data_IF_081550864506
#
_entry.id   IF_081550864506
#
_cell.length_a   1.000
_cell.length_b   1.000
_cell.length_c   1.000
_cell.angle_alpha   90.00
_cell.angle_beta   90.00
_cell.angle_gamma   90.00
#
_symmetry.space_group_name_H-M   'P 1'
#
loop_
_entity.id
_entity.type
_entity.pdbx_description
1 polymer ?
#
# COMPACT_ATOMS: atom_id res chain seq x y z
N UNK A 1 43.31 58.31 24.59
CA UNK A 1 44.10 59.26 23.09
C UNK A 1 45.30 58.25 22.72
N UNK A 2 45.31 57.95 21.39
CA UNK A 2 46.27 58.85 20.44
C UNK A 2 47.92 58.28 20.66
N UNK A 3 48.36 58.31 19.88
CA UNK A 3 48.24 58.08 18.49
C UNK A 3 49.43 56.91 17.78
N UNK A 4 49.63 56.27 16.67
CA UNK A 4 49.42 56.93 15.34
C UNK A 4 49.47 55.40 14.40
N UNK A 5 49.47 55.61 13.11
CA UNK A 5 49.54 55.01 11.81
C UNK A 5 51.17 55.60 10.78
N UNK A 6 51.04 55.41 9.30
CA UNK A 6 51.49 53.96 8.71
C UNK A 6 52.42 54.20 8.07
N UNK A 7 52.76 53.12 7.26
CA UNK A 7 53.76 53.10 5.73
C UNK A 7 54.13 51.31 6.01
N UNK A 8 53.58 50.51 4.99
CA UNK A 8 53.04 51.14 3.07
C UNK A 8 54.92 50.68 2.46
N UNK A 9 54.33 50.08 1.63
CA UNK A 9 55.31 49.69 0.53
C UNK A 9 56.78 49.07 -0.06
N UNK A 10 56.56 48.02 -0.14
CA UNK A 10 57.47 47.60 -1.42
C UNK A 10 58.94 47.10 -1.43
N UNK A 11 59.60 46.07 -1.63
CA UNK A 11 59.98 45.35 -3.16
C UNK A 11 60.21 43.98 -2.95
N UNK A 12 60.09 43.31 -3.92
CA UNK A 12 59.96 41.98 -4.98
C UNK A 12 61.42 41.54 -4.40
N UNK A 13 61.60 40.19 -4.07
CA UNK A 13 62.53 39.31 -5.14
C UNK A 13 62.46 37.74 -4.86
N UNK A 14 62.19 37.19 -5.54
CA UNK A 14 63.01 35.07 -6.33
C UNK A 14 62.84 34.48 -4.97
N UNK A 15 62.23 33.48 -5.82
CA UNK A 15 61.79 32.09 -5.33
C UNK A 15 63.21 31.44 -4.80
N UNK A 16 63.70 30.45 -3.54
CA UNK A 16 64.37 29.37 -3.85
C UNK A 16 63.83 28.01 -3.28
N UNK A 17 63.60 27.00 -4.21
CA UNK A 17 62.66 25.85 -3.71
C UNK A 17 63.24 25.14 -2.68
N UNK A 18 63.35 24.53 -1.67
CA UNK A 18 63.94 23.64 -0.57
C UNK A 18 62.88 22.81 0.05
N UNK A 19 63.28 21.71 -1.10
CA UNK A 19 62.28 20.34 -0.58
C UNK A 19 62.30 20.11 0.77
N UNK A 20 61.63 20.15 1.38
CA UNK A 20 61.37 19.26 2.91
C UNK A 20 59.58 18.92 3.19
N UNK A 21 59.91 17.53 2.49
CA UNK A 21 58.91 16.50 2.74
C UNK A 21 58.40 16.18 4.06
N UNK A 22 57.57 17.04 5.14
CA UNK A 22 56.92 16.40 5.76
C UNK A 22 56.25 15.31 5.88
N UNK A 23 56.45 14.09 5.76
CA UNK A 23 55.17 13.00 5.98
C UNK A 23 54.15 13.69 7.08
N UNK A 24 53.10 14.17 7.05
CA UNK A 24 51.88 14.66 7.50
C UNK A 24 51.41 12.78 7.58
N UNK A 25 51.52 12.21 8.30
CA UNK A 25 50.49 10.98 8.15
C UNK A 25 48.74 11.35 8.78
N UNK A 26 48.40 12.30 7.81
CA UNK A 26 46.67 12.79 7.62
C UNK A 26 46.36 10.92 7.79
N UNK A 27 45.87 10.60 9.52
CA UNK A 27 44.95 9.91 9.79
C UNK A 27 43.10 10.31 8.80
N UNK A 28 43.24 10.37 7.27
CA UNK A 28 41.97 10.24 6.80
C UNK A 28 40.84 9.62 7.54
N UNK A 29 40.57 9.71 8.52
CA UNK A 29 38.91 9.85 9.00
C UNK A 29 38.21 10.04 8.00
N UNK A 30 38.09 8.42 7.03
CA UNK A 30 36.87 8.44 6.77
C UNK A 30 35.84 8.80 7.19
N UNK A 31 34.86 9.23 6.42
CA UNK A 31 33.42 9.63 7.61
C UNK A 31 32.91 8.21 7.68
N UNK A 32 32.92 7.57 8.46
CA UNK A 32 32.18 6.60 9.07
C UNK A 32 31.03 6.65 8.11
N UNK A 33 30.12 6.53 7.08
CA UNK A 33 29.25 6.51 6.56
C UNK A 33 28.04 6.16 7.81
N UNK A 34 26.85 7.45 7.88
CA UNK A 34 25.92 7.09 9.06
C UNK A 34 25.38 6.33 7.89
N UNK A 35 24.76 5.00 8.22
CA UNK A 35 23.95 3.99 7.49
C UNK A 35 22.58 4.22 8.13
N UNK A 36 22.08 5.33 7.41
CA UNK A 36 20.49 5.52 7.78
C UNK A 36 19.95 4.61 8.31
N UNK A 37 19.15 4.34 9.44
CA UNK A 37 18.77 3.11 9.39
C UNK A 37 17.52 2.65 8.55
N UNK A 38 17.28 1.57 8.12
CA UNK A 38 16.45 1.00 6.94
C UNK A 38 14.96 1.98 7.79
N UNK A 39 14.46 2.37 6.86
CA UNK A 39 13.33 3.34 6.34
C UNK A 39 12.33 1.78 7.23
N UNK A 40 11.43 2.77 7.98
CA UNK A 40 9.86 1.87 8.54
C UNK A 40 9.65 1.44 7.29
N UNK A 41 8.96 0.47 7.31
CA UNK A 41 7.64 -0.47 6.30
C UNK A 41 6.54 -0.56 7.27
N UNK A 42 5.27 0.53 6.50
CA UNK A 42 4.15 0.34 6.81
C UNK A 42 3.02 -0.07 5.99
N UNK A 43 2.01 -1.31 6.60
CA UNK A 43 1.07 -2.16 5.64
C UNK A 43 0.04 -1.15 6.15
N UNK A 44 -0.83 -0.91 4.93
CA UNK A 44 -1.95 -0.27 5.28
C UNK A 44 -3.04 -1.04 4.64
N UNK A 45 -3.82 -1.91 5.98
CA UNK A 45 -4.06 -3.29 5.82
C UNK A 45 -5.97 -2.91 5.49
N UNK A 46 -6.15 -2.97 4.53
CA UNK A 46 -7.95 -2.84 4.06
C UNK A 46 -8.70 -3.88 3.91
N UNK A 47 -9.53 -4.31 4.58
CA UNK A 47 -10.06 -5.71 4.97
C UNK A 47 -11.28 -5.67 3.99
N UNK A 48 -11.73 -7.56 3.81
CA UNK A 48 -12.88 -7.68 3.41
C UNK A 48 -14.10 -7.64 3.31
N UNK A 49 -15.40 -7.55 2.87
CA UNK A 49 -16.83 -7.51 3.37
C UNK A 49 -16.96 -8.54 4.45
N UNK A 50 -17.18 -8.33 5.89
CA UNK A 50 -17.57 -9.19 6.95
C UNK A 50 -16.33 -9.16 7.94
N UNK A 51 -15.25 -8.41 7.72
CA UNK A 51 -14.26 -8.62 8.10
C UNK A 51 -13.57 -7.62 9.18
N UNK A 52 -14.72 -7.08 9.58
CA UNK A 52 -14.87 -5.36 10.62
C UNK A 52 -14.21 -6.48 11.84
N UNK A 53 -13.24 -5.51 12.75
CA UNK A 53 -13.07 -5.28 13.82
C UNK A 53 -12.86 -4.63 14.68
N UNK A 54 -12.84 -4.90 15.93
CA UNK A 54 -12.51 -3.59 17.30
C UNK A 54 -11.47 -3.17 17.20
N UNK A 55 -11.17 -1.87 17.24
CA UNK A 55 -9.89 -0.73 17.38
C UNK A 55 -9.06 -1.78 18.64
N UNK A 56 -7.49 -1.69 18.13
CA UNK A 56 -6.95 -1.47 16.99
C UNK A 56 -6.53 -2.59 16.31
N UNK A 57 -7.62 -3.61 16.58
CA UNK A 57 -7.24 -4.66 15.45
C UNK A 57 -8.03 -4.04 13.98
N UNK A 58 -9.37 -3.38 13.88
CA UNK A 58 -10.00 -3.18 12.61
C UNK A 58 -10.27 -4.16 11.37
N UNK A 59 -9.09 -4.91 11.34
CA UNK A 59 -10.05 -5.97 10.42
C UNK A 59 -9.07 -7.81 10.71
N UNK A 60 -9.95 -8.36 10.19
CA UNK A 60 -9.54 -9.94 10.47
C UNK A 60 -8.62 -10.33 9.27
N UNK A 61 -9.00 -9.82 8.03
CA UNK A 61 -8.86 -10.23 6.76
C UNK A 61 -7.19 -10.41 6.71
N UNK A 62 -6.15 -9.83 7.87
CA UNK A 62 -4.73 -9.91 7.56
C UNK A 62 -4.42 -10.97 9.17
N UNK A 63 -5.08 -11.51 9.75
CA UNK A 63 -4.83 -11.90 11.05
C UNK A 63 -3.75 -12.79 10.95
N UNK A 64 -3.70 -13.91 9.82
CA UNK A 64 -2.79 -14.67 9.58
C UNK A 64 -1.87 -14.23 9.10
N UNK A 65 -1.66 -13.44 8.51
CA UNK A 65 -0.33 -12.72 7.78
C UNK A 65 0.41 -11.79 8.99
N UNK A 66 -0.25 -10.91 9.67
CA UNK A 66 0.35 -10.29 10.95
C UNK A 66 0.53 -11.20 11.94
N UNK A 67 0.65 -12.50 12.50
CA UNK A 67 0.68 -13.44 13.15
C UNK A 67 2.22 -13.74 12.53
N UNK A 68 2.64 -13.81 11.73
CA UNK A 68 3.69 -13.91 10.91
C UNK A 68 5.04 -12.78 10.62
N UNK A 69 3.99 -11.32 10.43
CA UNK A 69 4.95 -10.40 9.91
C UNK A 69 6.05 -10.07 10.39
N UNK A 70 7.25 -10.64 10.03
CA UNK A 70 8.76 -10.50 10.10
C UNK A 70 9.22 -9.14 9.52
N UNK A 71 8.62 -7.95 10.54
CA UNK A 71 9.44 -6.68 10.07
C UNK A 71 7.85 -5.87 9.11
N UNK A 72 8.15 -4.69 9.75
CA UNK A 72 7.13 -3.60 8.91
C UNK A 72 6.00 -3.45 10.37
N UNK A 73 5.47 -2.44 10.01
CA UNK A 73 4.49 -2.04 10.96
C UNK A 73 2.69 -2.15 10.45
N UNK A 74 2.07 -3.07 10.60
CA UNK A 74 0.57 -3.32 10.23
C UNK A 74 -0.28 -2.31 10.51
N UNK A 75 -0.78 -1.49 9.46
CA UNK A 75 -2.03 0.10 10.12
C UNK A 75 -3.22 -0.83 9.51
N UNK A 76 -4.15 -1.45 10.30
CA UNK A 76 -5.20 -1.88 10.03
C UNK A 76 -6.13 -0.86 9.76
N UNK A 77 -6.93 -0.56 8.77
CA UNK A 77 -8.12 0.59 8.61
C UNK A 77 -9.36 -0.04 8.94
N UNK A 78 -9.91 0.60 10.02
CA UNK A 78 -11.23 0.60 10.90
C UNK A 78 -11.93 0.66 9.41
N UNK A 79 -13.24 -0.07 9.41
CA UNK A 79 -14.49 0.62 8.88
C UNK A 79 -15.54 -0.51 8.61
N UNK A 80 -16.89 -0.03 8.47
CA UNK A 80 -17.62 -0.81 8.43
C UNK A 80 -18.19 -2.41 7.92
N UNK A 81 -16.69 -2.33 6.42
CA UNK A 81 -16.90 -3.47 5.80
C UNK A 81 -18.14 -4.20 5.86
N UNK A 82 -19.35 -3.40 5.18
CA UNK A 82 -20.03 -4.28 5.20
C UNK A 82 -21.05 -4.37 3.44
N UNK A 83 -21.88 -5.36 3.52
CA UNK A 83 -22.37 -5.77 2.05
C UNK A 83 -23.41 -5.49 2.19
N UNK A 84 -24.30 -4.85 3.05
CA UNK A 84 -25.83 -4.60 3.10
C UNK A 84 -26.62 -4.32 2.13
N UNK A 85 -27.77 -4.77 1.98
CA UNK A 85 -27.88 -5.78 3.30
C UNK A 85 -28.23 -7.41 3.07
N UNK A 86 -27.54 -7.82 2.78
CA UNK A 86 -26.82 -9.11 2.61
C UNK A 86 -25.72 -9.82 3.76
N UNK A 87 -24.67 -9.00 4.00
CA UNK A 87 -23.62 -9.22 4.47
C UNK A 87 -23.52 -8.00 5.84
N UNK A 88 -23.06 -8.06 6.83
CA UNK A 88 -22.97 -7.23 7.65
C UNK A 88 -21.57 -6.60 8.23
N UNK A 89 -21.30 -6.14 9.02
CA UNK A 89 -19.86 -5.38 9.29
C UNK A 89 -19.01 -7.01 9.77
N UNK A 90 -19.54 -8.05 10.62
CA UNK A 90 -18.67 -9.06 11.33
C UNK A 90 -19.49 -10.79 10.58
N UNK A 91 -19.67 -10.28 9.10
CA UNK A 91 -20.10 -11.44 8.54
C UNK A 91 -21.22 -12.00 8.76
N UNK A 92 -22.46 -10.91 9.46
CA UNK A 92 -23.93 -11.42 9.99
C UNK A 92 -24.43 -11.15 8.60
N UNK A 93 -25.36 -12.44 8.22
CA UNK A 93 -26.14 -13.08 7.17
C UNK A 93 -27.87 -13.86 7.45
N UNK A 94 -28.94 -13.15 6.60
CA UNK A 94 -28.73 -11.73 6.13
C UNK A 94 -28.83 -10.60 7.15
N UNK A 95 -28.36 -9.25 6.93
CA UNK A 95 -27.93 -8.43 7.63
C UNK A 95 -28.89 -6.89 7.04
N UNK A 96 -29.65 -6.82 7.21
CA UNK A 96 -30.87 -6.06 6.67
C UNK A 96 -30.90 -4.47 6.63
N UNK A 97 -30.05 -4.31 8.26
CA UNK A 97 -29.78 -3.09 8.94
C UNK A 97 -28.50 -2.51 8.44
N UNK A 98 -27.48 -3.40 7.72
CA UNK A 98 -26.43 -2.98 8.03
C UNK A 98 -25.60 -1.99 6.56
N UNK A 99 -24.96 -1.16 6.32
CA UNK A 99 -24.55 0.20 5.67
C UNK A 99 -25.00 -0.69 4.46
N UNK A 100 -24.89 0.36 3.27
CA UNK A 100 -24.66 -0.34 1.94
C UNK A 100 -23.33 -0.76 1.36
N UNK A 101 -23.20 -1.58 0.80
CA UNK A 101 -21.39 -1.75 -0.16
C UNK A 101 -20.99 -0.03 -0.40
N UNK A 102 -21.64 0.36 -1.37
CA UNK A 102 -21.20 1.67 -1.54
C UNK A 102 -21.01 2.80 -0.24
N UNK A 103 -21.79 2.67 0.70
CA UNK A 103 -21.24 3.54 1.75
C UNK A 103 -19.99 2.67 2.12
N UNK A 104 -19.96 1.46 2.67
CA UNK A 104 -18.67 1.44 2.81
C UNK A 104 -17.53 1.10 2.19
N UNK A 105 -17.60 1.14 0.67
CA UNK A 105 -16.60 1.32 -0.34
C UNK A 105 -16.27 2.71 0.15
N UNK A 106 -16.68 3.70 0.08
CA UNK A 106 -16.61 5.10 0.55
C UNK A 106 -15.59 5.60 2.08
N UNK A 107 -16.27 4.74 2.63
CA UNK A 107 -15.71 4.83 4.55
C UNK A 107 -14.26 4.66 4.32
N UNK A 108 -14.37 2.97 3.59
CA UNK A 108 -13.27 2.68 3.35
C UNK A 108 -11.74 3.94 2.97
N UNK A 109 -12.56 4.13 1.71
CA UNK A 109 -11.45 4.95 1.20
C UNK A 109 -10.93 5.98 1.78
N UNK A 110 -11.66 6.75 2.20
CA UNK A 110 -11.62 8.06 3.30
C UNK A 110 -10.34 7.69 4.68
N UNK A 111 -11.00 6.46 5.34
CA UNK A 111 -10.04 6.30 6.02
C UNK A 111 -8.63 5.39 5.95
N UNK A 112 -8.54 4.96 4.70
CA UNK A 112 -7.24 4.68 4.57
C UNK A 112 -6.68 6.04 3.63
N UNK A 113 -7.65 6.08 3.10
CA UNK A 113 -6.21 7.86 2.60
C UNK A 113 -5.99 8.21 3.88
N UNK A 114 -6.72 8.42 5.16
CA UNK A 114 -6.18 9.09 6.20
C UNK A 114 -4.92 8.17 7.17
N UNK A 115 -5.31 7.13 7.33
CA UNK A 115 -4.72 6.18 8.12
C UNK A 115 -2.72 6.35 7.09
N UNK A 116 -3.03 6.37 6.23
CA UNK A 116 -1.66 6.21 4.75
C UNK A 116 -1.24 7.82 5.34
N UNK A 117 -1.94 8.57 5.06
CA UNK A 117 -1.37 10.40 5.10
C UNK A 117 -1.05 10.66 6.54
N UNK A 118 -1.81 10.05 7.43
CA UNK A 118 -1.73 10.05 8.94
C UNK A 118 0.17 9.23 9.38
N UNK A 119 0.44 8.20 8.65
CA UNK A 119 1.83 7.10 9.25
C UNK A 119 3.16 8.49 8.30
N UNK A 120 3.03 8.91 7.27
CA UNK A 120 3.48 9.35 6.36
C UNK A 120 3.77 10.63 6.87
N UNK A 121 3.04 11.64 7.85
CA UNK A 121 3.47 12.62 8.19
C UNK A 121 3.71 12.06 9.86
N UNK A 122 4.48 10.92 10.73
CA UNK A 122 4.81 10.69 11.47
C UNK A 122 5.96 10.00 10.82
N UNK A 123 6.27 9.28 9.56
CA UNK A 123 7.15 9.20 9.28
C UNK A 123 7.62 9.06 8.00
N UNK A 124 8.04 11.06 7.23
CA UNK A 124 8.25 10.98 6.64
C UNK A 124 9.20 9.98 5.16
N UNK A 125 10.17 9.02 5.51
CA UNK A 125 11.34 8.61 5.53
C UNK A 125 10.63 7.11 5.12
N UNK A 126 9.43 6.32 5.25
CA UNK A 126 9.16 5.16 5.08
C UNK A 126 8.55 4.61 3.64
N UNK A 127 8.56 3.38 3.51
CA UNK A 127 7.70 2.42 2.50
C UNK A 127 6.52 2.22 3.27
N UNK A 128 5.36 2.60 2.41
CA UNK A 128 4.01 1.86 2.13
C UNK A 128 3.34 0.94 1.13
N UNK A 129 2.85 -0.15 1.82
CA UNK A 129 2.37 -1.34 1.11
C UNK A 129 0.77 -0.44 1.22
N UNK A 130 0.23 -0.47 0.19
CA UNK A 130 -1.74 -0.73 0.46
C UNK A 130 -1.76 -1.92 0.08
N UNK A 131 -2.10 -2.30 1.41
CA UNK A 131 -2.51 -3.72 1.16
C UNK A 131 -4.65 -3.91 1.91
N UNK A 132 -5.03 -4.29 -0.18
CA UNK A 132 -6.58 -4.96 -0.09
C UNK A 132 -6.75 -6.03 -0.24
N UNK A 133 -7.70 -6.69 0.35
CA UNK A 133 -9.15 -7.95 0.51
C UNK A 133 -10.03 -7.85 -0.37
N UNK A 134 -10.63 -8.01 -1.35
CA UNK A 134 -11.92 -8.26 -1.46
C UNK A 134 -12.41 -6.66 -1.55
N UNK A 135 -13.23 -6.37 -1.01
CA UNK A 135 -13.93 -5.17 -0.92
C UNK A 135 -13.06 -4.19 -0.65
N UNK A 136 -12.28 -4.32 0.21
CA UNK A 136 -10.85 -3.72 0.41
C UNK A 136 -9.92 -3.90 -0.43
N UNK A 137 -9.87 -4.39 -1.34
CA UNK A 137 -9.08 -4.31 -2.65
C UNK A 137 -9.57 -3.38 -3.70
N UNK A 138 -10.77 -3.47 -3.55
CA UNK A 138 -11.56 -2.23 -4.58
C UNK A 138 -10.67 -1.05 -4.04
N UNK A 139 -11.27 -1.07 -2.76
CA UNK A 139 -10.51 0.30 -1.79
C UNK A 139 -9.54 0.45 -1.94
N UNK A 140 -8.64 -0.55 -2.22
CA UNK A 140 -7.17 0.06 -2.15
C UNK A 140 -6.61 0.08 -3.69
N UNK A 141 -7.42 -0.57 -4.72
CA UNK A 141 -7.25 0.03 -5.75
C UNK A 141 -7.56 1.38 -5.63
N UNK A 142 -9.02 2.37 -5.60
CA UNK A 142 -9.22 3.61 -5.81
C UNK A 142 -8.25 4.20 -4.92
N UNK A 143 -7.57 4.08 -3.97
CA UNK A 143 -6.45 4.69 -2.91
C UNK A 143 -5.06 4.91 -3.74
N UNK A 144 -4.74 3.52 -4.82
CA UNK A 144 -3.38 3.34 -5.31
C UNK A 144 -3.42 4.44 -6.75
N UNK A 145 -4.85 4.23 -7.06
CA UNK A 145 -5.09 5.37 -8.49
C UNK A 145 -5.08 6.84 -8.05
N UNK A 146 -5.31 7.23 -6.55
CA UNK A 146 -5.46 8.52 -6.04
C UNK A 146 -3.44 8.55 -6.23
N UNK A 147 -3.02 7.85 -5.38
CA UNK A 147 -2.00 7.88 -5.27
C UNK A 147 -0.82 8.31 -6.46
N UNK A 148 -0.86 7.09 -7.82
CA UNK A 148 -0.65 7.75 -8.71
C UNK A 148 -0.64 8.79 -9.82
N UNK A 149 -1.61 9.33 -9.11
CA UNK A 149 -1.99 10.98 -10.21
C UNK A 149 -1.57 11.60 -8.95
N UNK A 150 -1.04 11.70 -8.00
CA UNK A 150 -0.60 12.45 -6.58
C UNK A 150 -1.85 13.24 -6.10
N UNK A 151 -2.96 12.74 -5.61
CA UNK A 151 -3.70 12.89 -5.05
C UNK A 151 -3.76 12.81 -3.64
N UNK A 152 -2.86 12.85 -3.21
CA UNK A 152 -1.95 12.39 -1.91
C UNK A 152 -0.95 13.34 -1.24
N UNK A 153 -1.07 13.67 -0.04
CA UNK A 153 0.86 14.08 0.64
C UNK A 153 1.56 13.72 0.29
N UNK A 154 1.56 12.00 0.30
CA UNK A 154 2.12 10.79 0.00
C UNK A 154 3.43 10.34 -1.11
N UNK A 155 4.62 10.99 -1.64
CA UNK A 155 5.03 10.44 -2.83
C UNK A 155 4.73 8.90 -3.63
N UNK A 156 4.56 9.06 -4.41
CA UNK A 156 4.67 8.06 -5.43
C UNK A 156 5.22 7.01 -5.17
N UNK A 157 6.41 7.21 -5.56
CA UNK A 157 7.48 6.61 -5.72
C UNK A 157 7.96 5.67 -3.79
N UNK A 158 7.08 5.90 -2.67
CA UNK A 158 7.11 5.49 -1.40
C UNK A 158 6.18 4.45 -1.48
N UNK A 159 5.18 4.10 -1.98
CA UNK A 159 3.93 3.42 -1.78
C UNK A 159 4.22 2.31 -3.14
N UNK A 160 3.50 1.33 -2.60
CA UNK A 160 3.47 -0.43 -3.35
C UNK A 160 2.31 -0.80 -3.33
N UNK A 161 1.09 -1.77 -4.00
CA UNK A 161 0.16 -1.74 -4.04
C UNK A 161 -0.01 -4.21 -4.29
N UNK A 162 -0.13 -3.82 -3.07
CA UNK A 162 -1.15 -5.93 -2.75
C UNK A 162 -2.39 -6.19 -2.81
N UNK A 163 -3.02 -6.12 -4.08
CA UNK A 163 -4.61 -6.27 -4.25
C UNK A 163 -5.18 -8.01 -3.92
N UNK A 164 -5.54 -8.08 -3.20
CA UNK A 164 -6.20 -9.69 -3.04
C UNK A 164 -6.89 -9.79 -3.57
N UNK A 165 -7.52 -10.79 -4.58
CA UNK A 165 -9.24 -11.15 -5.10
C UNK A 165 -9.84 -9.58 -5.24
N UNK A 166 -9.17 -8.53 -6.13
CA UNK A 166 -9.84 -7.48 -6.57
C UNK A 166 -10.76 -7.29 -7.31
N UNK A 167 -12.14 -6.85 -7.10
CA UNK A 167 -13.41 -6.74 -8.49
C UNK A 167 -12.97 -6.32 -9.69
N UNK A 168 -11.67 -4.97 -9.37
CA UNK A 168 -11.36 -4.20 -10.27
C UNK A 168 -10.25 -4.62 -11.08
N UNK A 169 -10.24 -5.78 -10.71
CA UNK A 169 -8.76 -6.25 -11.75
C UNK A 169 -9.40 -6.58 -13.40
N UNK A 170 -8.22 -5.92 -14.01
CA UNK A 170 -8.49 -5.76 -15.52
C UNK A 170 -8.68 -7.09 -16.33
N UNK A 171 -9.72 -6.93 -17.33
CA UNK A 171 -10.31 -7.77 -18.00
C UNK A 171 -10.75 -9.21 -17.54
N UNK A 172 -10.77 -9.21 -16.40
CA UNK A 172 -11.27 -10.42 -15.49
C UNK A 172 -12.27 -10.02 -13.90
N UNK A 173 -12.15 -8.82 -13.35
CA UNK A 173 -12.59 -9.25 -12.45
C UNK A 173 -14.09 -8.31 -12.55
N UNK A 174 -14.57 -9.03 -11.37
CA UNK A 174 -16.39 -8.54 -11.36
C UNK A 174 -16.78 -7.21 -11.92
N UNK A 175 -16.05 -6.44 -11.60
CA UNK A 175 -16.58 -5.02 -12.13
C UNK A 175 -16.29 -4.41 -13.78
N UNK A 176 -15.52 -5.84 -14.67
CA UNK A 176 -15.70 -5.71 -15.88
C UNK A 176 -17.32 -6.15 -16.98
N UNK A 177 -18.09 -7.14 -15.70
CA UNK A 177 -19.65 -6.72 -16.61
C UNK A 177 -19.97 -6.69 -16.08
N UNK A 178 -19.73 -4.94 -15.89
CA UNK A 178 -21.19 -3.86 -15.13
C UNK A 178 -20.53 -2.33 -15.98
N UNK A 179 -20.83 -1.81 -16.67
CA UNK A 179 -20.56 -0.52 -17.06
C UNK A 179 -20.20 0.45 -16.01
N UNK A 180 -19.21 1.10 -16.05
CA UNK A 180 -18.88 2.51 -15.03
C UNK A 180 -19.94 3.24 -14.78
N UNK A 181 -20.10 3.96 -13.86
CA UNK A 181 -21.77 4.79 -13.75
C UNK A 181 -22.98 3.62 -13.60
N UNK A 182 -23.24 2.57 -13.87
CA UNK A 182 -24.49 1.02 -13.80
C UNK A 182 -24.33 1.32 -11.52
N UNK A 183 -25.40 1.82 -11.73
CA UNK A 183 -26.08 1.12 -10.22
C UNK A 183 -26.51 -0.18 -10.48
N UNK A 184 -25.66 -1.15 -9.51
CA UNK A 184 -25.94 -2.31 -9.34
C UNK A 184 -27.06 -2.10 -7.72
N UNK A 185 -28.49 -2.56 -7.98
CA UNK A 185 -29.23 -2.31 -6.58
C UNK A 185 -28.70 -3.23 -5.58
N UNK A 186 -28.80 -2.17 -4.63
CA UNK A 186 -28.19 -3.07 -3.22
C UNK A 186 -26.73 -3.82 -3.31
N UNK A 187 -25.94 -3.15 -4.35
CA UNK A 187 -24.70 -3.36 -4.04
C UNK A 187 -23.82 -1.54 -4.30
N UNK A 188 -23.39 -0.97 -5.23
CA UNK A 188 -23.15 0.04 -5.47
C UNK A 188 -23.19 0.44 -7.45
N UNK A 189 -22.74 2.06 -6.85
CA UNK A 189 -22.28 2.22 -8.48
C UNK A 189 -21.41 1.39 -9.43
N UNK A 190 -21.18 1.04 -10.08
CA UNK A 190 -19.63 0.40 -11.06
C UNK A 190 -18.58 1.43 -10.76
N UNK A 191 -17.66 1.22 -10.70
CA UNK A 191 -16.26 1.92 -10.64
C UNK A 191 -15.86 1.88 -11.96
N UNK A 192 -16.44 0.58 -12.83
CA UNK A 192 -15.91 0.14 -13.93
C UNK A 192 -14.57 -0.30 -13.13
N UNK A 193 -13.76 -0.98 -14.68
CA UNK A 193 -12.30 -1.82 -14.27
C UNK A 193 -11.29 -0.72 -13.83
N UNK A 194 -10.34 -1.15 -12.82
CA UNK A 194 -8.98 -0.28 -12.62
C UNK A 194 -8.29 -0.74 -13.52
N UNK A 195 -7.27 -0.11 -13.82
CA UNK A 195 -6.23 0.09 -14.35
C UNK A 195 -5.03 -0.98 -14.54
N UNK A 196 -4.38 -0.99 -15.95
CA UNK A 196 -3.38 -2.38 -16.35
C UNK A 196 -2.17 -1.94 -15.14
N UNK A 197 -1.88 -0.23 -15.20
CA UNK A 197 -0.42 -0.15 -14.67
C UNK A 197 -1.14 1.42 -14.37
N UNK A 198 -0.43 1.32 -13.06
CA UNK A 198 -0.30 2.80 -11.98
C UNK A 198 0.36 3.22 -12.61
N UNK A 199 0.78 4.67 -12.72
CA UNK A 199 1.87 5.32 -12.77
C UNK A 199 2.81 6.04 -11.67
N UNK A 200 3.62 5.14 -11.93
CA UNK A 200 5.12 5.22 -11.12
C UNK A 200 4.50 4.47 -9.18
N UNK A 201 3.58 4.22 -9.79
CA UNK A 201 3.32 2.81 -8.46
C UNK A 201 3.12 1.51 -8.89
N UNK A 202 4.50 0.79 -8.11
CA UNK A 202 4.20 -0.97 -8.48
C UNK A 202 2.72 -1.30 -7.91
N UNK A 203 1.94 -2.12 -8.54
CA UNK A 203 0.78 -3.00 -8.04
C UNK A 203 0.66 -4.25 -8.05
N UNK A 204 0.65 -5.32 -7.13
CA UNK A 204 0.73 -6.56 -7.78
C UNK A 204 -0.66 -7.40 -7.22
N UNK A 205 -1.71 -8.12 -8.20
CA UNK A 205 -2.47 -8.11 -8.04
C UNK A 205 -2.64 -9.54 -7.79
N UNK A 206 -3.36 -9.97 -6.99
CA UNK A 206 -3.13 -11.76 -6.62
C UNK A 206 -4.59 -12.48 -7.15
N UNK A 207 -4.47 -13.45 -7.62
CA UNK A 207 -6.14 -13.65 -8.07
C UNK A 207 -6.04 -15.49 -8.02
N UNK A 208 -6.94 -16.07 -7.72
CA UNK A 208 -6.86 -17.49 -7.70
C UNK A 208 -7.96 -17.68 -8.87
N UNK A 209 -7.60 -18.57 -9.70
CA UNK A 209 -8.55 -19.47 -10.59
C UNK A 209 -9.96 -19.31 -10.47
N UNK A 210 -11.17 -19.06 -11.31
CA UNK A 210 -12.44 -19.88 -10.67
C UNK A 210 -13.10 -18.20 -9.55
N UNK A 211 -11.99 -17.80 -8.37
CA UNK A 211 -12.67 -16.42 -7.61
C UNK A 211 -13.73 -15.90 -8.39
N UNK A 212 -14.81 -15.74 -8.11
CA UNK A 212 -15.65 -14.85 -8.88
C UNK A 212 -15.95 -13.33 -8.62
N UNK A 213 -14.83 -12.79 -7.97
CA UNK A 213 -14.36 -11.45 -7.48
C UNK A 213 -13.35 -11.01 -8.08
N UNK A 214 -12.25 -11.71 -8.68
CA UNK A 214 -11.39 -11.27 -9.59
C UNK A 214 -10.88 -12.05 -10.96
N UNK A 215 -12.12 -13.23 -10.94
CA UNK A 215 -11.97 -14.15 -12.19
C UNK A 215 -13.21 -14.37 -12.82
N UNK A 216 -14.25 -13.19 -12.58
CA UNK A 216 -15.73 -13.40 -13.36
C UNK A 216 -15.39 -13.83 -14.66
N UNK A 217 -14.79 -14.41 -15.44
CA UNK A 217 -14.56 -15.29 -17.13
C UNK A 217 -15.71 -16.32 -16.94
N UNK A 218 -16.05 -17.18 -16.69
CA UNK A 218 -16.87 -18.16 -16.61
C UNK A 218 -18.02 -18.78 -15.85
N UNK A 219 -19.00 -19.77 -15.77
CA UNK A 219 -19.76 -20.18 -15.01
C UNK A 219 -19.09 -21.00 -13.89
N UNK A 220 -18.07 -21.32 -13.98
CA UNK A 220 -17.42 -21.87 -12.60
C UNK A 220 -16.98 -20.70 -11.73
N UNK A 221 -16.36 -19.71 -12.17
CA UNK A 221 -16.76 -18.19 -11.14
C UNK A 221 -17.33 -18.32 -10.22
N UNK A 222 -19.01 -18.14 -10.12
CA UNK A 222 -19.83 -18.33 -8.96
C UNK A 222 -19.62 -19.64 -8.27
N UNK A 223 -19.51 -20.81 -8.44
CA UNK A 223 -18.98 -22.12 -6.94
C UNK A 223 -17.34 -21.41 -6.81
N UNK A 224 -16.86 -21.13 -7.36
CA UNK A 224 -15.58 -20.52 -7.14
C UNK A 224 -15.29 -19.70 -6.23
N UNK A 225 -16.52 -18.74 -6.34
CA UNK A 225 -16.84 -17.69 -5.17
C UNK A 225 -16.50 -18.17 -3.84
N UNK A 226 -17.53 -19.07 -3.25
CA UNK A 226 -17.56 -19.53 -2.58
C UNK A 226 -16.64 -20.65 -1.86
N UNK A 227 -15.99 -21.58 -2.72
CA UNK A 227 -14.58 -22.64 -2.87
C UNK A 227 -13.22 -21.40 -2.94
N UNK A 228 -13.08 -20.74 -3.35
CA UNK A 228 -11.32 -19.97 -3.27
C UNK A 228 -11.40 -18.64 -2.53
N UNK A 229 -12.71 -17.61 -2.91
CA UNK A 229 -12.59 -16.42 -2.23
C UNK A 229 -11.72 -16.94 -0.60
N UNK A 230 -12.63 -17.52 0.26
CA UNK A 230 -11.56 -17.89 1.36
C UNK A 230 -10.73 -18.74 2.37
N UNK A 231 -9.81 -18.63 0.83
CA UNK A 231 -8.48 -19.29 0.72
C UNK A 231 -7.27 -17.87 1.04
N UNK A 232 -7.45 -17.12 0.60
CA UNK A 232 -6.35 -15.70 0.44
C UNK A 232 -6.06 -15.76 2.44
N UNK A 233 -6.74 -15.54 2.86
CA UNK A 233 -6.72 -15.35 5.02
C UNK A 233 -6.44 -16.41 5.46
N UNK A 234 -6.48 -17.35 4.57
CA UNK A 234 -5.99 -18.76 5.36
C UNK A 234 -4.77 -19.28 5.72
N UNK A 235 -4.12 -19.49 6.87
CA UNK A 235 -3.07 -19.06 7.63
C UNK A 235 -1.88 -20.19 6.57
N UNK A 236 -0.47 -19.94 6.61
CA UNK A 236 0.21 -20.22 4.90
C UNK A 236 -0.14 -20.36 4.07
N UNK A 237 -1.13 -19.48 3.44
CA UNK A 237 -1.72 -19.33 2.12
C UNK A 237 -1.65 -17.93 1.37
N UNK A 238 -2.13 -17.43 0.55
CA UNK A 238 -2.02 -16.18 0.03
C UNK A 238 -1.37 -15.17 0.72
N UNK A 239 -2.31 -14.09 1.36
CA UNK A 239 -1.74 -12.99 2.17
C UNK A 239 -0.95 -13.60 2.72
N UNK A 240 -0.92 -14.60 3.81
CA UNK A 240 0.45 -14.84 4.82
C UNK A 240 1.79 -14.81 4.57
N UNK A 241 1.51 -15.56 2.74
CA UNK A 241 2.93 -15.82 2.47
C UNK A 241 3.56 -14.83 1.32
N UNK A 242 2.63 -13.98 1.33
CA UNK A 242 2.79 -12.63 -0.10
C UNK A 242 3.11 -11.45 0.70
N UNK A 243 2.49 -10.85 1.36
CA UNK A 243 1.92 -9.69 2.60
C UNK A 243 3.20 -8.97 2.05
N UNK A 244 4.88 -9.42 2.60
CA UNK A 244 5.78 -9.36 2.22
C UNK A 244 6.96 -8.91 1.19
N UNK A 245 6.18 -9.17 0.40
CA UNK A 245 6.71 -8.78 -0.83
C UNK A 245 6.30 -7.69 -1.03
N UNK A 246 6.97 -6.53 -2.37
CA UNK A 246 7.44 -5.33 -2.30
C UNK A 246 8.03 -5.31 -3.58
N UNK A 247 7.04 -4.06 -4.42
CA UNK A 247 7.71 -3.81 -5.90
C UNK A 247 7.13 -4.79 -6.95
N UNK A 248 5.83 -5.29 -6.91
CA UNK A 248 5.65 -6.69 -8.33
C UNK A 248 4.91 -5.64 -8.72
N UNK A 249 4.68 -6.28 -9.69
CA UNK A 249 3.19 -5.75 -10.59
C UNK A 249 2.40 -7.01 -11.90
N UNK A 250 1.53 -6.73 -12.44
CA UNK A 250 0.33 -7.08 -13.40
C UNK A 250 -0.43 -8.15 -11.65
N UNK A 251 -0.22 -9.55 -12.28
CA UNK A 251 -1.85 -10.47 -12.04
C UNK A 251 -0.88 -11.66 -11.89
N UNK A 252 -0.54 -11.83 -10.29
CA UNK A 252 0.06 -13.40 -9.95
C UNK A 252 -1.05 -14.74 -9.91
N UNK A 253 -1.59 -15.18 -10.90
CA UNK A 253 -2.21 -16.21 -10.83
C UNK A 253 -1.85 -17.88 -10.29
N UNK A 254 -3.11 -17.58 -9.45
CA UNK A 254 -2.99 -19.44 -8.32
C UNK A 254 -4.17 -20.00 -9.34
N UNK A 255 -3.88 -21.57 -8.74
CA UNK A 255 -5.21 -22.42 -9.50
C UNK A 255 -5.74 -22.67 -8.07
N UNK A 256 -7.16 -22.81 -9.13
CA UNK A 256 -8.38 -23.23 -8.41
C UNK A 256 -8.00 -24.27 -7.28
N UNK A 257 -8.37 -25.15 -6.22
CA UNK A 257 -8.40 -25.87 -5.50
C UNK A 257 -9.26 -26.96 -6.32
#
# INVERSE_FOLDING_TARGET
MSTTKPNRLTRRLKSVVASTVLLLAGAVVAPTGAHAAPANHYYIEIGGTGAAADAPGCTTSFDAANRNLNGGIAIPVCYVASGGPFVGSHNEQPAPFAPSFGDSVNQGYWNAKAALENAYRADPTARFTIAGYSQGAWVGDLLLQTIANNGTEVPRDRVDGMLYSDPMQPGTGFWRLVPQGVLIPFVAYSPGTGPEDFPGVPVQRHCIKTDGVCDATSLDSFPGFLQQHPRYFREGEIIATTLTGHGGRGTVWYPAA
#
